data_IF_625320071394
#
_entry.id   IF_625320071394
#
_cell.length_a   1.000
_cell.length_b   1.000
_cell.length_c   1.000
_cell.angle_alpha   90.00
_cell.angle_beta   90.00
_cell.angle_gamma   90.00
#
_symmetry.space_group_name_H-M   'P 1'
#
loop_
_entity.id
_entity.type
_entity.pdbx_description
1 polymer ?
#
# COMPACT_ATOMS: atom_id res chain seq x y z
N UNK A 1 36.77 -11.25 7.52
CA UNK A 1 36.14 -10.12 8.45
C UNK A 1 35.35 -9.23 7.04
N UNK A 2 34.30 -9.07 7.12
CA UNK A 2 33.74 -8.31 6.10
C UNK A 2 33.94 -6.48 6.55
N UNK A 3 34.93 -5.93 5.99
CA UNK A 3 34.79 -4.80 6.41
C UNK A 3 33.46 -3.43 6.12
N UNK A 4 32.06 -3.32 6.51
CA UNK A 4 31.08 -2.71 6.36
C UNK A 4 31.44 -1.56 7.79
N UNK A 5 31.12 -0.89 7.03
CA UNK A 5 31.12 0.69 7.72
C UNK A 5 29.95 0.60 8.88
N UNK A 6 30.01 0.91 10.15
CA UNK A 6 29.00 0.68 11.22
C UNK A 6 28.17 1.72 11.69
N UNK A 7 28.97 3.27 11.42
CA UNK A 7 28.99 4.33 11.27
C UNK A 7 28.84 5.15 10.46
N UNK A 8 27.72 6.64 10.11
CA UNK A 8 27.83 7.50 8.64
C UNK A 8 29.14 8.13 9.25
N UNK A 9 29.82 8.38 8.02
CA UNK A 9 31.15 9.06 8.22
C UNK A 9 30.34 10.85 7.92
N UNK A 10 31.38 11.51 9.09
CA UNK A 10 31.40 12.37 9.69
C UNK A 10 31.49 13.58 7.70
N UNK A 11 30.55 14.12 7.11
CA UNK A 11 30.82 14.83 6.56
C UNK A 11 29.12 15.69 6.09
N UNK A 12 29.32 17.03 5.18
CA UNK A 12 28.07 17.99 5.25
C UNK A 12 27.51 17.61 3.97
N UNK A 13 28.26 16.91 3.08
CA UNK A 13 27.21 15.86 1.94
C UNK A 13 26.12 14.77 1.82
N UNK A 14 25.28 14.31 0.89
CA UNK A 14 25.02 13.63 0.53
C UNK A 14 25.68 12.20 0.95
N UNK A 15 25.23 11.20 1.58
CA UNK A 15 25.12 10.10 1.56
C UNK A 15 25.75 9.53 0.16
N UNK A 16 27.16 8.45 0.35
CA UNK A 16 26.69 8.36 -1.33
C UNK A 16 26.18 6.83 -1.08
N UNK A 17 25.62 6.39 -0.14
CA UNK A 17 24.72 5.17 -0.67
C UNK A 17 23.00 5.48 -0.95
N UNK A 18 22.99 7.18 -1.23
CA UNK A 18 21.18 7.42 -1.01
C UNK A 18 20.84 7.12 -2.47
N UNK A 19 21.73 7.32 -3.59
CA UNK A 19 21.49 7.13 -4.93
C UNK A 19 21.44 5.96 -5.35
N UNK A 20 21.75 5.02 -4.44
CA UNK A 20 21.39 3.14 -4.83
C UNK A 20 19.80 2.70 -4.16
N UNK A 21 19.60 4.06 -2.83
CA UNK A 21 18.69 3.01 -2.49
C UNK A 21 17.24 3.94 -2.95
N UNK A 22 17.50 5.46 -3.31
CA UNK A 22 15.97 6.01 -4.28
C UNK A 22 16.10 4.95 -5.62
N UNK A 23 17.03 4.45 -6.84
CA UNK A 23 16.82 3.87 -7.10
C UNK A 23 16.55 2.42 -7.20
N UNK A 24 16.90 1.94 -6.11
CA UNK A 24 16.19 0.64 -5.42
C UNK A 24 15.02 0.61 -5.44
N UNK A 25 14.61 1.94 -4.42
CA UNK A 25 12.85 2.03 -4.12
C UNK A 25 11.73 2.72 -5.70
N UNK A 26 12.41 2.91 -6.48
CA UNK A 26 11.61 3.33 -7.61
C UNK A 26 11.36 1.79 -8.25
N UNK A 27 12.90 0.75 -8.95
CA UNK A 27 12.28 -0.24 -9.70
C UNK A 27 11.71 -1.17 -8.85
N UNK A 28 11.74 -1.37 -7.38
CA UNK A 28 10.96 -2.04 -6.32
C UNK A 28 9.28 -1.70 -6.65
N UNK A 29 9.25 -0.28 -6.43
CA UNK A 29 7.61 0.46 -6.18
C UNK A 29 7.29 -0.03 -7.52
N UNK A 30 8.04 0.35 -8.78
CA UNK A 30 7.36 -0.40 -10.05
C UNK A 30 7.01 -1.65 -10.67
N UNK A 31 7.98 -2.62 -9.42
CA UNK A 31 7.84 -4.13 -9.30
C UNK A 31 6.49 -4.38 -8.91
N UNK A 32 6.25 -4.02 -7.81
CA UNK A 32 4.98 -4.46 -7.06
C UNK A 32 3.70 -4.03 -7.40
N UNK A 33 3.74 -2.65 -7.77
CA UNK A 33 2.05 -1.49 -8.42
C UNK A 33 1.86 -2.37 -9.90
N UNK A 34 2.90 -2.55 -10.42
CA UNK A 34 2.61 -3.14 -11.52
C UNK A 34 1.56 -4.27 -11.61
N UNK A 35 2.65 -5.47 -10.87
CA UNK A 35 2.14 -6.46 -10.90
C UNK A 35 0.75 -6.39 -10.46
N UNK A 36 0.68 -5.61 -8.87
CA UNK A 36 -0.79 -5.67 -8.65
C UNK A 36 -1.88 -5.07 -9.54
N UNK A 37 -1.66 -4.15 -10.14
CA UNK A 37 -2.72 -3.74 -10.92
C UNK A 37 -3.24 -4.22 -12.19
N UNK A 38 -2.51 -5.62 -12.64
CA UNK A 38 -3.14 -6.52 -13.36
C UNK A 38 -3.72 -7.33 -12.83
N UNK A 39 -3.53 -8.36 -11.28
CA UNK A 39 -3.66 -9.19 -11.00
C UNK A 39 -4.95 -9.82 -10.96
N UNK A 40 -6.30 -8.32 -10.81
CA UNK A 40 -7.32 -9.03 -11.15
C UNK A 40 -8.01 -9.36 -12.31
N UNK A 41 -7.57 -9.07 -13.61
CA UNK A 41 -7.61 -9.00 -15.09
C UNK A 41 -6.80 -10.62 -14.72
N UNK A 42 -5.40 -10.70 -14.44
CA UNK A 42 -5.22 -11.93 -14.58
C UNK A 42 -5.84 -13.54 -13.95
N UNK A 43 -6.32 -12.96 -12.85
CA UNK A 43 -7.08 -14.25 -12.14
C UNK A 43 -8.52 -14.31 -12.82
N UNK A 44 -8.80 -13.20 -13.53
CA UNK A 44 -10.10 -13.42 -14.24
C UNK A 44 -10.45 -13.63 -15.61
N UNK A 45 -9.23 -13.37 -16.59
CA UNK A 45 -9.30 -14.04 -18.15
C UNK A 45 -8.03 -14.58 -18.35
N UNK A 46 -6.77 -14.78 -17.58
CA UNK A 46 -5.43 -15.50 -18.51
C UNK A 46 -4.99 -16.59 -17.52
N UNK A 47 -5.61 -17.08 -16.81
CA UNK A 47 -5.44 -18.29 -15.38
C UNK A 47 -5.67 -19.35 -16.61
N UNK A 48 -4.49 -20.91 -16.11
CA UNK A 48 -4.79 -21.82 -17.19
C UNK A 48 -4.70 -22.86 -15.80
N UNK A 49 -5.65 -24.68 -17.14
CA UNK A 49 -5.00 -25.81 -15.73
C UNK A 49 -3.87 -26.18 -16.13
N UNK A 50 -3.10 -27.13 -15.80
CA UNK A 50 -2.10 -28.52 -16.07
C UNK A 50 -2.42 -28.59 -17.34
N UNK A 51 -3.29 -28.62 -18.10
CA UNK A 51 -3.50 -29.08 -19.30
C UNK A 51 -3.25 -27.49 -20.46
N UNK A 52 -2.85 -26.40 -19.62
CA UNK A 52 -2.80 -25.08 -20.63
C UNK A 52 -4.38 -24.91 -21.15
N UNK A 53 -5.64 -25.40 -20.79
CA UNK A 53 -7.05 -25.07 -20.85
C UNK A 53 -6.80 -24.01 -19.82
N UNK A 54 -7.83 -22.61 -20.25
CA UNK A 54 -7.90 -21.56 -19.81
C UNK A 54 -9.14 -22.12 -18.26
N UNK A 55 -8.77 -21.72 -17.06
CA UNK A 55 -9.37 -22.15 -15.65
C UNK A 55 -9.41 -21.02 -14.81
N UNK A 56 -10.08 -19.95 -15.54
CA UNK A 56 -10.29 -18.60 -14.23
C UNK A 56 -11.10 -18.44 -13.50
N UNK A 57 -10.43 -17.44 -12.24
CA UNK A 57 -11.98 -17.15 -11.28
C UNK A 57 -12.84 -16.55 -11.65
N UNK A 58 -14.02 -16.96 -10.80
CA UNK A 58 -14.98 -15.42 -10.76
C UNK A 58 -14.18 -14.52 -9.71
N UNK A 59 -15.37 -12.99 -10.32
CA UNK A 59 -15.01 -12.10 -10.19
C UNK A 59 -14.82 -11.74 -8.66
N UNK A 60 -15.93 -12.98 -7.65
CA UNK A 60 -15.54 -12.76 -6.04
C UNK A 60 -14.97 -12.99 -5.74
N UNK A 61 -14.43 -14.83 -6.47
CA UNK A 61 -13.15 -15.15 -6.00
C UNK A 61 -12.32 -14.84 -6.21
N UNK A 62 -11.66 -13.96 -7.41
CA UNK A 62 -10.50 -12.79 -7.29
C UNK A 62 -10.29 -11.99 -6.71
N UNK A 63 -11.40 -11.20 -6.69
CA UNK A 63 -11.43 -10.20 -5.44
C UNK A 63 -11.15 -10.87 -3.90
N UNK A 64 -11.51 -12.30 -3.75
CA UNK A 64 -11.06 -12.65 -2.19
C UNK A 64 -9.54 -12.83 -2.24
N UNK A 65 -9.35 -13.57 -2.94
CA UNK A 65 -7.34 -13.65 -3.41
C UNK A 65 -6.82 -12.62 -3.37
N UNK A 66 -7.38 -12.17 -4.43
CA UNK A 66 -6.73 -10.15 -4.10
C UNK A 66 -6.39 -9.37 -3.09
N UNK A 67 -7.56 -9.51 -2.20
CA UNK A 67 -7.59 -8.97 -0.67
C UNK A 67 -6.69 -9.81 0.42
N UNK A 68 -6.87 -11.30 0.09
CA UNK A 68 -6.10 -12.15 1.10
C UNK A 68 -4.15 -12.04 0.72
N UNK A 69 -4.17 -11.51 -0.57
CA UNK A 69 -2.73 -11.11 -1.08
C UNK A 69 -2.42 -9.81 -0.39
N UNK A 70 -2.75 -8.84 -0.76
CA UNK A 70 -2.69 -7.47 0.07
C UNK A 70 -2.64 -8.06 1.43
N UNK A 71 -3.63 -8.24 2.25
CA UNK A 71 -3.43 -8.88 3.89
C UNK A 71 -2.31 -9.10 3.81
N UNK A 72 -1.62 -9.92 3.55
CA UNK A 72 -0.85 -11.25 3.46
C UNK A 72 0.61 -10.12 3.81
N UNK A 73 1.06 -9.06 2.54
CA UNK A 73 1.65 -8.57 2.07
C UNK A 73 1.84 -7.14 3.85
N UNK A 74 1.01 -6.84 3.77
CA UNK A 74 0.56 -5.58 4.79
C UNK A 74 0.74 -6.32 6.48
N UNK A 75 0.66 -7.62 6.57
CA UNK A 75 0.90 -8.27 7.30
C UNK A 75 2.36 -8.92 8.01
N UNK A 76 3.04 -9.22 6.60
CA UNK A 76 4.91 -9.58 6.52
C UNK A 76 5.59 -8.47 7.42
N UNK A 77 5.45 -6.97 7.51
CA UNK A 77 5.91 -6.29 7.68
C UNK A 77 6.68 -6.32 9.39
N UNK A 78 5.69 -7.28 9.92
CA UNK A 78 6.05 -7.41 11.57
C UNK A 78 7.06 -8.20 11.56
N UNK A 79 6.90 -9.36 10.92
CA UNK A 79 8.04 -10.00 10.36
C UNK A 79 9.42 -9.75 9.82
N UNK A 80 9.91 -8.87 9.12
CA UNK A 80 10.79 -7.78 8.63
C UNK A 80 11.27 -6.76 9.55
N UNK A 81 10.43 -6.55 10.48
CA UNK A 81 11.27 -5.88 11.60
C UNK A 81 11.73 -6.65 12.12
N UNK A 82 11.11 -7.81 12.83
CA UNK A 82 11.50 -8.99 14.10
C UNK A 82 13.04 -9.14 13.36
N UNK A 83 13.25 -9.48 12.25
CA UNK A 83 14.23 -10.09 11.30
C UNK A 83 15.11 -8.77 11.47
N UNK A 84 15.42 -7.80 11.05
CA UNK A 84 16.25 -6.58 10.67
C UNK A 84 16.60 -6.47 12.47
N UNK A 85 15.65 -6.04 13.32
CA UNK A 85 16.36 -5.14 14.13
C UNK A 85 16.32 -6.48 15.17
N UNK A 86 15.88 -8.11 15.17
CA UNK A 86 16.56 -8.97 16.41
C UNK A 86 17.67 -9.75 15.95
N UNK A 87 17.54 -10.34 14.26
CA UNK A 87 18.66 -11.05 14.06
C UNK A 87 19.84 -10.60 13.17
N UNK A 88 19.49 -10.24 12.16
CA UNK A 88 20.17 -10.07 10.69
C UNK A 88 20.69 -8.83 10.48
N UNK A 89 20.05 -7.54 10.59
CA UNK A 89 20.47 -6.32 10.67
C UNK A 89 19.83 -6.15 9.01
N UNK A 90 19.09 -4.73 8.94
CA UNK A 90 18.40 -4.08 8.14
C UNK A 90 19.04 -4.49 6.36
N UNK A 91 19.90 -4.30 6.00
CA UNK A 91 20.74 -4.78 5.15
C UNK A 91 20.67 -6.08 4.60
N UNK A 92 20.91 -6.93 5.01
CA UNK A 92 20.91 -8.17 5.36
C UNK A 92 19.50 -8.70 4.96
N UNK A 93 18.55 -8.25 5.92
CA UNK A 93 17.37 -8.69 5.88
C UNK A 93 16.71 -8.23 4.59
N UNK A 94 17.09 -7.18 4.14
CA UNK A 94 16.19 -6.22 2.81
C UNK A 94 16.90 -7.24 1.77
N UNK A 95 18.28 -7.89 1.49
CA UNK A 95 19.07 -8.85 0.56
C UNK A 95 18.53 -9.38 0.21
N UNK A 96 17.93 -10.44 1.47
CA UNK A 96 17.20 -12.27 1.04
C UNK A 96 16.40 -11.90 0.94
N UNK A 97 15.15 -10.98 1.52
CA UNK A 97 13.54 -11.13 1.11
C UNK A 97 13.53 -10.36 -0.02
N UNK A 98 14.73 -9.55 -0.71
CA UNK A 98 14.42 -9.04 -2.28
C UNK A 98 14.82 -10.22 -2.78
N UNK A 99 15.71 -11.01 -2.67
CA UNK A 99 15.85 -12.49 -3.79
C UNK A 99 14.56 -13.03 -3.94
N UNK A 100 14.02 -13.40 -2.83
CA UNK A 100 12.50 -14.18 -2.35
C UNK A 100 11.81 -13.27 -3.11
N UNK A 101 11.60 -12.17 -2.95
CA UNK A 101 10.69 -11.26 -3.99
C UNK A 101 10.90 -11.47 -5.50
N UNK A 102 12.02 -11.40 -5.91
CA UNK A 102 12.25 -11.70 -7.64
C UNK A 102 12.08 -13.27 -7.72
N UNK A 103 12.15 -14.24 -7.44
CA UNK A 103 11.92 -15.58 -6.77
C UNK A 103 10.50 -15.23 -7.09
N UNK A 104 9.11 -14.67 -6.34
CA UNK A 104 7.88 -14.69 -6.80
C UNK A 104 7.54 -14.08 -7.94
N UNK A 105 8.17 -12.98 -8.38
CA UNK A 105 7.86 -12.87 -10.24
C UNK A 105 7.76 -13.42 -11.05
N UNK A 106 8.86 -14.30 -10.93
CA UNK A 106 9.40 -15.14 -11.80
C UNK A 106 8.66 -16.27 -11.26
N UNK A 107 8.13 -16.89 -10.71
CA UNK A 107 7.62 -17.61 -10.54
C UNK A 107 6.12 -17.64 -11.10
N UNK A 108 5.48 -15.83 -11.06
CA UNK A 108 4.32 -15.65 -11.60
C UNK A 108 4.67 -15.59 -13.16
N UNK A 109 5.40 -15.16 -13.70
CA UNK A 109 5.97 -14.98 -15.03
C UNK A 109 5.95 -16.32 -16.04
N UNK A 110 6.55 -17.63 -15.15
CA UNK A 110 6.70 -18.67 -15.52
C UNK A 110 5.37 -20.11 -15.99
N UNK A 111 4.76 -19.67 -14.49
CA UNK A 111 3.66 -20.72 -14.13
C UNK A 111 2.42 -19.75 -14.51
N UNK A 112 1.38 -19.92 -15.21
CA UNK A 112 0.02 -19.72 -15.12
C UNK A 112 -1.03 -20.11 -14.73
N UNK A 113 -0.96 -20.86 -13.62
CA UNK A 113 -1.64 -22.03 -13.20
C UNK A 113 -2.16 -21.12 -11.79
N UNK A 114 -2.61 -21.57 -11.56
CA UNK A 114 -3.10 -21.37 -9.90
C UNK A 114 -2.41 -21.67 -8.46
N UNK A 115 -1.95 -22.74 -9.13
CA UNK A 115 -0.43 -22.81 -7.94
C UNK A 115 0.70 -21.84 -8.08
N UNK A 116 0.91 -21.45 -9.53
CA UNK A 116 1.88 -20.65 -9.78
C UNK A 116 1.82 -19.23 -9.02
N UNK A 117 -0.14 -18.64 -9.61
CA UNK A 117 -0.22 -17.81 -8.89
C UNK A 117 0.19 -17.83 -6.87
N UNK A 118 -0.66 -18.63 -6.32
CA UNK A 118 -0.18 -18.81 -4.81
C UNK A 118 1.26 -19.06 -4.67
N UNK A 119 1.84 -19.62 -5.30
CA UNK A 119 3.30 -19.81 -4.85
C UNK A 119 4.18 -18.57 -5.27
N UNK A 120 3.85 -17.66 -6.17
CA UNK A 120 4.12 -16.68 -6.69
C UNK A 120 4.02 -15.39 -5.75
N UNK A 121 2.60 -15.44 -5.39
CA UNK A 121 1.85 -14.11 -4.25
C UNK A 121 2.06 -14.83 -3.08
N UNK A 122 2.87 -15.62 -2.60
CA UNK A 122 3.27 -16.36 -1.04
C UNK A 122 4.65 -15.73 -1.24
N UNK A 123 5.43 -15.55 -1.87
CA UNK A 123 6.68 -15.38 -2.14
C UNK A 123 6.85 -13.43 -2.41
N UNK A 124 6.30 -13.09 -3.23
CA UNK A 124 6.14 -11.69 -3.14
C UNK A 124 5.26 -11.23 -1.88
N UNK A 125 4.37 -11.54 -1.35
CA UNK A 125 4.15 -11.45 0.32
C UNK A 125 5.05 -10.99 1.56
N UNK A 126 6.10 -12.23 1.22
CA UNK A 126 7.04 -12.76 2.22
C UNK A 126 7.73 -11.76 1.76
N UNK A 127 8.37 -11.07 0.70
CA UNK A 127 9.47 -10.37 0.26
C UNK A 127 9.37 -8.90 -0.02
N UNK A 128 8.42 -8.58 -0.76
CA UNK A 128 7.76 -6.66 -0.53
C UNK A 128 6.97 -6.85 0.94
N UNK A 129 6.90 -7.16 1.72
CA UNK A 129 5.81 -7.17 2.82
C UNK A 129 7.44 -7.06 3.99
N UNK A 130 8.36 -7.77 4.19
CA UNK A 130 9.12 -8.04 5.00
C UNK A 130 10.01 -7.07 4.82
N UNK A 131 10.88 -6.21 3.63
CA UNK A 131 11.89 -5.04 3.31
C UNK A 131 10.82 -3.70 3.50
N UNK A 132 9.84 -3.70 3.30
CA UNK A 132 9.12 -2.08 3.72
C UNK A 132 9.44 -1.70 5.04
N UNK A 133 9.69 -2.24 6.10
CA UNK A 133 10.03 -1.19 7.21
C UNK A 133 11.19 -1.11 7.63
N UNK A 134 12.03 -1.69 7.04
CA UNK A 134 13.43 -2.18 6.72
C UNK A 134 14.19 -0.69 6.25
N UNK A 135 13.34 -0.43 4.78
CA UNK A 135 14.13 0.39 3.90
C UNK A 135 13.91 1.66 4.12
N UNK A 136 13.15 2.06 4.39
CA UNK A 136 12.72 3.24 5.09
C UNK A 136 13.44 3.70 6.14
N UNK A 137 13.69 2.68 6.68
CA UNK A 137 15.04 2.72 8.46
C UNK A 137 16.11 3.18 7.93
N UNK A 138 16.38 2.29 6.86
CA UNK A 138 18.02 2.31 6.39
C UNK A 138 17.92 3.38 5.61
N UNK A 139 17.40 4.48 5.13
CA UNK A 139 17.62 5.79 4.84
C UNK A 139 18.52 6.48 6.07
N UNK A 140 17.00 6.59 6.86
CA UNK A 140 17.85 7.78 8.19
C UNK A 140 18.73 7.09 8.84
N UNK A 141 19.07 5.82 8.32
CA UNK A 141 20.56 5.15 9.48
C UNK A 141 21.87 5.77 7.95
N UNK A 142 21.95 6.36 7.39
CA UNK A 142 23.22 6.90 6.27
C UNK A 142 23.61 8.27 7.02
N UNK A 143 22.65 9.10 7.55
CA UNK A 143 22.91 10.38 8.31
C UNK A 143 23.29 10.58 9.65
N UNK A 144 24.72 11.36 9.82
CA UNK A 144 24.98 11.57 11.15
C UNK A 144 24.49 12.72 11.52
N UNK A 145 25.09 13.42 12.32
CA UNK A 145 24.64 15.33 13.13
C UNK A 145 25.18 16.01 11.67
N UNK A 146 25.94 16.02 11.48
CA UNK A 146 26.64 17.36 10.32
C UNK A 146 25.86 17.29 9.06
N UNK A 147 25.16 16.05 8.60
CA UNK A 147 24.01 15.83 7.19
C UNK A 147 22.55 15.66 7.31
N UNK A 148 22.10 15.66 8.64
CA UNK A 148 20.93 15.46 9.26
C UNK A 148 19.97 16.54 8.44
N UNK A 149 20.00 17.81 8.09
CA UNK A 149 19.83 18.20 7.18
C UNK A 149 19.24 18.19 5.87
N UNK A 150 19.89 17.77 5.33
CA UNK A 150 19.75 16.91 3.90
C UNK A 150 18.58 15.80 4.31
N UNK A 151 18.32 14.95 4.99
CA UNK A 151 17.55 14.13 5.08
C UNK A 151 15.74 14.06 4.41
N UNK A 152 15.56 15.57 5.28
CA UNK A 152 14.28 15.98 4.60
C UNK A 152 14.22 15.84 3.21
N UNK A 153 15.06 16.24 2.46
CA UNK A 153 15.16 16.60 0.71
C UNK A 153 15.15 14.90 0.36
N UNK A 154 16.11 14.06 0.79
CA UNK A 154 16.18 12.72 0.64
C UNK A 154 14.84 11.93 0.67
N UNK A 155 14.05 12.48 1.88
CA UNK A 155 12.56 11.68 2.19
C UNK A 155 11.66 11.94 1.03
N UNK A 156 12.00 13.17 0.27
CA UNK A 156 10.74 14.04 -0.69
C UNK A 156 11.34 13.40 -2.03
N UNK A 157 12.45 13.24 -1.88
CA UNK A 157 13.51 12.11 -3.17
C UNK A 157 12.81 10.99 -3.51
N UNK A 158 12.58 10.29 -2.19
CA UNK A 158 12.24 8.84 -1.67
C UNK A 158 10.52 8.67 -1.88
N UNK A 159 9.92 9.88 -1.94
CA UNK A 159 8.35 9.87 -2.24
C UNK A 159 8.10 10.17 -3.70
N UNK A 160 8.79 11.21 -3.86
CA UNK A 160 8.48 11.21 -6.02
C UNK A 160 8.94 9.59 -6.17
N UNK A 161 9.96 8.73 -5.68
CA UNK A 161 10.77 7.81 -6.66
C UNK A 161 9.59 6.76 -6.59
N UNK A 162 8.87 6.75 -5.63
CA UNK A 162 7.49 5.69 -4.99
C UNK A 162 6.36 6.14 -5.74
N UNK A 163 5.71 7.41 -5.89
CA UNK A 163 4.80 7.72 -7.33
C UNK A 163 4.80 7.64 -8.03
N UNK A 164 6.17 7.89 -9.06
CA UNK A 164 6.68 8.16 -10.39
C UNK A 164 6.90 6.25 -10.45
N UNK A 165 7.18 5.64 -9.44
CA UNK A 165 7.37 4.22 -10.29
C UNK A 165 6.07 3.67 -10.53
N UNK A 166 4.86 3.77 -9.06
CA UNK A 166 3.87 3.20 -9.51
C UNK A 166 2.43 3.76 -10.32
N UNK A 167 2.92 5.00 -10.43
CA UNK A 167 2.49 5.86 -12.02
C UNK A 167 2.66 4.92 -13.01
N UNK A 168 4.22 4.63 -13.50
CA UNK A 168 4.37 4.18 -15.01
C UNK A 168 4.24 2.94 -14.65
N UNK A 169 4.19 2.45 -13.82
CA UNK A 169 4.39 1.01 -13.69
C UNK A 169 2.47 0.49 -13.92
N UNK A 170 1.41 1.24 -13.45
CA UNK A 170 0.10 1.42 -13.77
C UNK A 170 -0.30 1.29 -15.44
N UNK A 171 0.38 2.18 -15.94
CA UNK A 171 -0.04 2.68 -17.34
C UNK A 171 1.11 1.61 -18.27
N UNK A 172 1.95 0.96 -18.27
CA UNK A 172 2.91 0.23 -19.04
C UNK A 172 2.51 -1.36 -18.33
N UNK A 173 2.08 -2.38 -17.59
CA UNK A 173 2.20 -3.06 -17.21
C UNK A 173 0.96 -4.08 -17.75
N UNK A 174 -0.66 -3.16 -17.52
CA UNK A 174 -1.97 -3.33 -18.72
C UNK A 174 -1.79 -3.45 -19.54
N UNK A 175 -0.70 -2.81 -20.50
CA UNK A 175 -0.49 -2.37 -21.63
C UNK A 175 0.24 -4.04 -21.93
N UNK A 176 1.48 -4.29 -21.51
CA UNK A 176 1.81 -4.85 -21.68
C UNK A 176 1.17 -6.36 -21.65
N UNK A 177 0.48 -6.23 -20.49
CA UNK A 177 -0.50 -7.61 -20.57
C UNK A 177 -1.53 -7.95 -21.74
N UNK A 178 -2.07 -6.91 -22.22
CA UNK A 178 -2.62 -6.89 -23.60
C UNK A 178 -2.33 -7.23 -25.04
N UNK A 179 -0.73 -6.70 -24.86
CA UNK A 179 -0.50 -7.25 -26.01
C UNK A 179 0.65 -8.56 -25.78
N UNK A 180 1.27 -8.65 -25.06
CA UNK A 180 2.38 -9.80 -24.59
C UNK A 180 1.97 -10.76 -24.28
N UNK A 181 0.80 -10.54 -23.15
CA UNK A 181 0.47 -11.84 -22.34
C UNK A 181 1.08 -11.95 -20.85
N UNK A 182 0.92 -12.50 -19.94
CA UNK A 182 0.86 -12.54 -18.53
C UNK A 182 2.77 -12.79 -18.84
N UNK A 183 2.78 -13.53 -18.84
CA UNK A 183 4.35 -14.33 -18.54
C UNK A 183 5.23 -12.52 -18.77
N UNK A 184 5.00 -12.15 -20.39
CA UNK A 184 5.88 -10.88 -19.99
C UNK A 184 5.50 -9.95 -19.23
N UNK A 185 3.91 -9.25 -19.15
CA UNK A 185 3.74 -9.01 -17.92
C UNK A 185 4.10 -8.91 -16.57
N UNK A 186 4.32 -10.11 -16.11
CA UNK A 186 5.07 -10.17 -14.66
C UNK A 186 6.54 -10.84 -14.71
N UNK A 187 7.11 -10.70 -15.94
CA UNK A 187 8.60 -10.84 -15.93
C UNK A 187 9.00 -9.66 -16.35
N UNK A 188 8.62 -8.55 -16.12
CA UNK A 188 9.11 -7.31 -16.54
C UNK A 188 9.34 -6.55 -15.23
N UNK A 189 8.27 -6.51 -14.27
CA UNK A 189 8.06 -6.35 -12.67
C UNK A 189 9.58 -7.33 -11.97
N UNK A 190 9.52 -8.14 -12.40
CA UNK A 190 10.55 -9.49 -11.83
C UNK A 190 11.98 -8.82 -12.13
N UNK A 191 11.90 -8.48 -13.43
CA UNK A 191 13.47 -8.27 -13.96
C UNK A 191 13.91 -6.47 -13.21
N UNK A 192 12.94 -5.68 -13.49
CA UNK A 192 12.97 -4.33 -12.10
C UNK A 192 13.12 -4.68 -10.97
N UNK A 193 12.68 -5.70 -9.75
CA UNK A 193 12.86 -6.56 -8.75
C UNK A 193 14.30 -7.07 -8.73
N UNK A 194 14.73 -7.18 -9.21
CA UNK A 194 16.03 -8.16 -9.72
C UNK A 194 16.95 -6.55 -9.72
N UNK A 195 17.00 -5.57 -10.61
CA UNK A 195 17.52 -4.72 -11.08
C UNK A 195 18.02 -3.81 -9.40
N UNK A 196 16.86 -3.73 -8.84
CA UNK A 196 16.26 -3.02 -7.89
C UNK A 196 17.45 -3.66 -6.63
N UNK A 197 17.58 -4.94 -6.69
CA UNK A 197 18.29 -6.22 -5.83
C UNK A 197 19.74 -5.56 -5.97
N UNK A 198 20.44 -5.55 -7.63
CA UNK A 198 21.56 -5.64 -7.98
C UNK A 198 21.80 -3.96 -6.95
N UNK A 199 20.72 -3.39 -7.29
CA UNK A 199 21.16 -1.95 -7.18
C UNK A 199 21.56 -1.49 -5.73
N UNK A 200 20.98 -2.37 -4.89
CA UNK A 200 21.30 -2.26 -2.82
C UNK A 200 22.08 -3.13 -3.39
N UNK A 201 22.95 -3.86 -3.53
CA UNK A 201 23.83 -5.06 -3.12
C UNK A 201 25.43 -4.46 -3.93
N UNK A 202 24.92 -3.42 -5.01
CA UNK A 202 26.18 -2.46 -5.69
C UNK A 202 26.63 -1.17 -4.71
N UNK A 203 25.46 -1.00 -3.54
CA UNK A 203 26.01 0.38 -2.81
C UNK A 203 26.27 -0.36 -1.27
N UNK A 204 26.46 -1.47 -1.06
CA UNK A 204 27.15 -2.59 0.22
C UNK A 204 28.06 -2.26 0.67
N UNK A 205 28.91 -1.26 0.26
CA UNK A 205 30.11 -0.54 0.58
C UNK A 205 30.13 0.49 0.97
N UNK A 206 29.01 1.26 0.53
CA UNK A 206 28.63 2.82 0.58
C UNK A 206 27.89 2.96 1.69
N UNK A 207 27.11 1.78 1.83
CA UNK A 207 26.24 1.88 3.57
C UNK A 207 26.26 1.80 4.67
N UNK A 208 26.34 2.30 5.57
CA UNK A 208 26.18 2.63 6.73
C UNK A 208 25.55 1.23 7.62
N UNK A 209 26.01 0.52 8.46
CA UNK A 209 25.54 -1.12 9.09
C UNK A 209 25.12 -0.75 9.96
N UNK A 210 23.99 -0.59 10.89
CA UNK A 210 24.06 -0.31 12.39
C UNK A 210 23.52 -1.84 12.57
N UNK A 211 24.18 -2.52 14.07
CA UNK A 211 24.10 -3.67 14.62
C UNK A 211 22.47 -3.68 14.88
N UNK A 212 21.86 -5.18 14.89
CA UNK A 212 21.00 -5.35 15.61
C UNK A 212 20.74 -5.22 16.71
N UNK A 213 20.03 -4.54 17.31
CA UNK A 213 19.16 -4.48 18.71
C UNK A 213 19.10 -5.37 19.63
N UNK A 214 18.52 -6.69 18.89
CA UNK A 214 18.20 -7.54 19.53
C UNK A 214 17.56 -7.40 20.83
N UNK A 215 17.94 -8.79 21.95
CA UNK A 215 16.63 -8.75 22.93
C UNK A 215 16.25 -7.50 23.10
N UNK A 216 16.98 -6.63 23.16
CA UNK A 216 16.57 -5.05 24.12
C UNK A 216 15.49 -4.81 23.12
N UNK A 217 15.11 -4.88 21.93
CA UNK A 217 13.84 -4.50 21.11
C UNK A 217 13.30 -4.93 22.01
N UNK A 218 12.88 -6.83 21.89
CA UNK A 218 11.84 -7.63 22.25
C UNK A 218 11.30 -7.11 23.68
N UNK A 219 12.09 -6.98 24.73
CA UNK A 219 11.40 -6.51 25.85
C UNK A 219 11.46 -5.40 26.00
N UNK A 220 11.64 -4.37 25.44
CA UNK A 220 11.08 -3.10 25.37
C UNK A 220 9.60 -2.81 24.74
N UNK A 221 9.24 -4.10 23.86
CA UNK A 221 7.85 -3.80 22.95
C UNK A 221 6.94 -4.61 24.17
N UNK A 222 7.74 -5.61 24.51
CA UNK A 222 6.75 -6.40 25.91
C UNK A 222 6.78 -5.62 27.09
N UNK A 223 7.27 -4.46 27.66
CA UNK A 223 7.53 -3.60 28.54
C UNK A 223 5.48 -3.09 28.68
N UNK A 224 4.83 -2.98 29.88
CA UNK A 224 3.69 -2.48 30.36
C UNK A 224 3.60 -0.81 29.10
N UNK A 225 4.87 0.22 29.49
CA UNK A 225 4.33 1.01 28.87
C UNK A 225 5.02 0.96 27.41
N UNK A 226 5.51 -0.09 26.97
CA UNK A 226 4.94 -0.18 25.25
C UNK A 226 3.74 -0.46 25.17
N UNK A 227 3.41 -1.76 25.33
CA UNK A 227 1.99 -2.34 25.39
C UNK A 227 0.60 -1.19 25.64
N UNK A 228 0.84 -0.17 26.63
CA UNK A 228 -0.35 0.26 27.13
C UNK A 228 -0.13 1.78 25.76
N UNK A 229 0.67 1.90 25.33
CA UNK A 229 0.77 3.10 24.06
C UNK A 229 0.39 2.21 22.64
N UNK A 230 0.65 1.29 22.98
CA UNK A 230 0.20 -0.05 21.81
C UNK A 230 -1.13 0.21 21.68
N UNK A 231 -1.78 -0.07 22.78
CA UNK A 231 -3.41 -0.50 22.71
C UNK A 231 -3.80 1.42 22.87
N UNK A 232 -3.27 2.29 23.05
CA UNK A 232 -3.87 3.51 22.61
C UNK A 232 -4.08 3.99 21.00
N UNK A 233 -3.13 3.59 20.74
CA UNK A 233 -2.59 3.62 18.69
C UNK A 233 -3.83 2.77 17.96
N UNK A 234 -3.91 1.32 18.76
CA UNK A 234 -4.57 0.12 18.61
C UNK A 234 -5.98 0.86 18.09
N UNK A 235 -6.92 1.59 19.39
CA UNK A 235 -7.81 2.16 19.19
C UNK A 235 -8.10 2.77 18.01
N UNK A 236 -6.92 4.32 18.26
CA UNK A 236 -7.40 4.58 16.44
C UNK A 236 -7.47 3.68 15.17
N UNK A 237 -6.39 3.12 15.32
CA UNK A 237 -6.42 1.84 13.97
C UNK A 237 -7.10 0.89 13.40
N UNK A 238 -8.39 0.66 14.61
CA UNK A 238 -9.26 0.29 14.10
C UNK A 238 -9.87 0.83 13.23
N UNK A 239 -10.24 2.08 13.23
CA UNK A 239 -11.45 2.48 12.44
C UNK A 239 -10.73 2.96 11.28
N UNK A 240 -9.62 2.48 10.74
CA UNK A 240 -8.60 3.14 10.00
C UNK A 240 -8.52 1.37 9.15
N UNK A 241 -8.71 0.36 9.58
CA UNK A 241 -9.22 -0.60 9.04
C UNK A 241 -10.05 -0.95 8.14
N UNK A 242 -11.16 -0.59 8.47
CA UNK A 242 -12.38 0.19 7.43
C UNK A 242 -12.48 0.97 6.60
N UNK A 243 -11.21 2.21 6.28
CA UNK A 243 -10.85 3.09 5.59
C UNK A 243 -9.94 2.24 4.82
N UNK A 244 -9.14 1.58 5.03
CA UNK A 244 -8.06 0.25 3.84
C UNK A 244 -9.29 -1.03 3.17
N UNK A 245 -10.38 -1.33 3.86
CA UNK A 245 -11.29 -1.80 3.15
C UNK A 245 -11.65 -1.68 2.09
N UNK A 246 -12.12 -0.21 2.02
CA UNK A 246 -12.19 0.90 1.05
C UNK A 246 -11.48 0.64 0.28
N UNK A 247 -10.27 1.57 0.40
CA UNK A 247 -9.38 2.24 -0.34
C UNK A 247 -8.58 1.36 -0.89
N UNK A 248 -8.70 -0.21 -0.78
CA UNK A 248 -7.51 -1.21 -1.72
C UNK A 248 -8.78 -1.86 -2.84
N UNK A 249 -10.08 -1.72 -2.24
CA UNK A 249 -10.86 -2.09 -3.89
C UNK A 249 -10.65 -1.09 -4.65
N UNK A 250 -9.99 -0.21 -5.13
CA UNK A 250 -9.61 0.41 -5.83
C UNK A 250 -8.60 -0.47 -6.38
N UNK A 251 -7.94 -1.06 -6.42
CA UNK A 251 -7.29 -2.40 -7.16
C UNK A 251 -8.13 -3.74 -7.54
N UNK A 252 -9.32 -3.70 -6.74
CA UNK A 252 -10.05 -4.84 -7.10
C UNK A 252 -11.72 -4.43 -7.95
N UNK A 253 -12.62 -4.32 -7.32
CA UNK A 253 -13.69 -4.48 -7.47
C UNK A 253 -14.22 -2.96 -9.04
N UNK A 254 -13.31 -2.11 -8.18
CA UNK A 254 -13.14 -0.99 -9.29
C UNK A 254 -12.34 -1.57 -10.57
N UNK A 255 -11.82 -2.26 -10.67
CA UNK A 255 -11.16 -1.98 -12.15
C UNK A 255 -12.05 -2.93 -12.43
N UNK A 256 -13.15 -4.02 -12.31
CA UNK A 256 -14.01 -4.90 -12.54
C UNK A 256 -15.00 -4.14 -13.10
N UNK A 257 -15.77 -2.98 -12.23
CA UNK A 257 -16.25 -2.27 -12.51
C UNK A 257 -16.31 -0.85 -13.66
N UNK A 258 -15.11 -0.56 -14.18
CA UNK A 258 -14.23 -0.34 -15.48
C UNK A 258 -14.25 -1.24 -16.09
N UNK A 259 -14.39 -2.16 -16.31
CA UNK A 259 -14.37 -3.71 -17.20
C UNK A 259 -15.56 -3.18 -17.90
N UNK A 260 -16.47 -2.37 -17.47
CA UNK A 260 -18.25 -2.32 -17.79
C UNK A 260 -18.84 -0.91 -18.37
N UNK A 261 -17.87 -0.04 -18.16
CA UNK A 261 -17.89 1.63 -18.54
C UNK A 261 -17.45 1.87 -19.62
N UNK A 262 -17.82 3.10 -19.94
CA UNK A 262 -17.41 4.00 -21.04
C UNK A 262 -15.39 4.49 -20.76
N UNK A 263 -14.57 3.57 -21.69
CA UNK A 263 -13.15 4.13 -21.26
C UNK A 263 -12.36 4.82 -22.62
N UNK A 264 -13.17 5.69 -23.17
CA UNK A 264 -12.71 6.41 -23.89
C UNK A 264 -13.02 7.59 -23.60
N UNK A 265 -11.14 8.23 -23.36
CA UNK A 265 -10.66 9.43 -22.93
C UNK A 265 -10.49 10.42 -24.45
N UNK A 266 -10.61 11.03 -24.89
CA UNK A 266 -10.54 12.09 -25.81
C UNK A 266 -10.22 11.10 -27.14
N UNK A 267 -10.33 10.08 -27.70
CA UNK A 267 -10.50 9.07 -28.76
C UNK A 267 -9.61 8.00 -28.37
N UNK A 268 -8.87 7.61 -26.87
CA UNK A 268 -8.17 7.32 -26.64
C UNK A 268 -8.92 6.07 -25.49
N UNK A 269 -8.94 4.87 -26.21
CA UNK A 269 -9.49 3.97 -25.09
C UNK A 269 -8.31 3.07 -23.72
N UNK A 270 -9.17 3.87 -23.08
CA UNK A 270 -8.12 3.41 -21.59
C UNK A 270 -8.23 1.66 -21.42
N UNK A 271 -7.44 1.30 -20.95
CA UNK A 271 -7.67 -0.34 -19.89
C UNK A 271 -7.91 -0.28 -18.45
N UNK A 272 -8.73 -0.95 -18.46
CA UNK A 272 -9.64 -0.88 -17.27
C UNK A 272 -8.32 -0.54 -15.66
N UNK A 273 -7.34 -1.56 -15.87
CA UNK A 273 -6.85 -1.71 -14.65
C UNK A 273 -5.86 0.14 -14.79
N UNK A 274 -5.67 0.87 -15.85
CA UNK A 274 -4.61 1.54 -15.68
C UNK A 274 -5.56 2.98 -15.34
N UNK A 275 -6.90 3.26 -14.83
CA UNK A 275 -7.57 4.06 -13.80
C UNK A 275 -6.56 4.05 -12.65
N UNK A 276 -5.87 2.78 -12.28
CA UNK A 276 -5.45 3.07 -10.79
C UNK A 276 -4.08 3.93 -10.88
N UNK A 277 -3.51 4.68 -11.73
CA UNK A 277 -2.60 5.30 -12.45
C UNK A 277 -3.02 6.94 -11.70
N UNK A 278 -4.87 6.82 -11.90
CA UNK A 278 -4.51 8.14 -11.55
C UNK A 278 -4.34 8.29 -9.74
N UNK A 279 -4.35 7.65 -8.64
CA UNK A 279 -3.48 7.54 -7.45
C UNK A 279 -2.80 8.15 -7.00
N UNK A 280 -1.43 7.56 -7.57
CA UNK A 280 0.24 8.01 -7.46
C UNK A 280 0.00 9.17 -7.88
N UNK A 281 -0.39 9.62 -9.43
CA UNK A 281 -0.07 11.21 -9.80
C UNK A 281 -0.77 12.03 -8.89
N UNK A 282 -2.48 12.36 -8.55
CA UNK A 282 -3.41 12.40 -7.43
C UNK A 282 -2.57 12.92 -6.25
N UNK A 283 -1.50 12.03 -5.55
CA UNK A 283 -1.04 12.14 -4.18
C UNK A 283 0.29 13.07 -4.62
N UNK A 284 0.64 12.81 -6.00
CA UNK A 284 1.73 14.01 -6.05
C UNK A 284 1.43 15.16 -6.41
N UNK A 285 -0.11 15.44 -6.45
CA UNK A 285 -0.53 17.16 -7.08
C UNK A 285 -1.67 17.39 -5.39
N UNK A 286 -2.38 16.99 -5.05
CA UNK A 286 -3.21 17.17 -3.63
C UNK A 286 -1.99 16.79 -2.66
N UNK A 287 -1.05 16.39 -2.42
CA UNK A 287 -0.48 16.69 -1.31
C UNK A 287 0.41 17.87 -1.42
N UNK A 288 0.99 18.36 -2.16
CA UNK A 288 1.52 20.16 -1.84
C UNK A 288 -0.27 21.10 -1.91
N UNK A 289 -1.37 20.85 -2.78
CA UNK A 289 -2.59 21.47 -2.48
C UNK A 289 -3.30 21.58 -1.41
N UNK A 290 -3.25 20.58 -0.28
CA UNK A 290 -3.50 20.75 0.54
C UNK A 290 -2.75 21.15 1.49
N UNK A 291 -1.57 20.57 1.88
CA UNK A 291 -0.68 21.69 2.48
C UNK A 291 -0.39 23.13 2.85
N UNK A 292 -0.46 23.96 1.18
CA UNK A 292 -0.49 24.88 0.94
C UNK A 292 -1.33 25.79 0.70
N UNK A 293 -2.58 25.09 0.48
CA UNK A 293 -4.00 25.55 -0.06
C UNK A 293 -5.34 25.34 0.84
N UNK A 294 -5.75 23.92 1.13
CA UNK A 294 -6.90 23.45 1.59
C UNK A 294 -6.88 23.42 3.09
N UNK A 295 -5.94 23.03 3.57
CA UNK A 295 -5.59 23.06 4.92
C UNK A 295 -5.03 24.23 5.78
N UNK A 296 -4.37 25.42 5.07
CA UNK A 296 -4.59 26.89 5.63
C UNK A 296 -5.51 27.26 5.49
N UNK A 297 -6.73 27.29 4.28
CA UNK A 297 -7.76 27.74 3.61
C UNK A 297 -9.22 27.04 5.37
N UNK A 298 -8.98 26.25 5.60
CA UNK A 298 -10.02 25.58 6.39
C UNK A 298 -9.82 25.40 8.16
N UNK A 299 -8.49 25.67 8.01
CA UNK A 299 -7.76 26.04 9.69
C UNK A 299 -7.90 27.94 9.86
N UNK A 300 -8.90 28.75 8.88
CA UNK A 300 -9.93 29.80 8.91
C UNK A 300 -11.27 29.76 9.60
N UNK A 301 -11.46 29.12 9.39
CA UNK A 301 -12.57 28.19 9.74
C UNK A 301 -13.33 27.53 10.98
N UNK A 302 -12.36 26.44 11.11
CA UNK A 302 -12.20 25.91 12.89
C UNK A 302 -11.04 25.60 12.90
N UNK A 303 -10.25 25.32 14.11
CA UNK A 303 -9.18 24.94 14.68
C UNK A 303 -8.78 23.15 13.45
N UNK A 304 -8.26 22.97 13.41
CA UNK A 304 -7.40 21.91 12.08
C UNK A 304 -6.80 20.94 12.96
N UNK A 305 -6.63 20.28 14.01
CA UNK A 305 -6.18 19.41 14.52
C UNK A 305 -6.00 18.38 13.23
N UNK A 306 -5.11 16.87 14.44
CA UNK A 306 -4.74 15.72 13.30
C UNK A 306 -5.80 14.98 13.18
N UNK A 307 -6.86 14.86 14.42
CA UNK A 307 -7.86 13.75 14.88
C UNK A 307 -8.92 14.52 13.78
N UNK A 308 -8.73 16.06 14.01
CA UNK A 308 -10.20 16.33 12.52
C UNK A 308 -9.71 16.26 11.27
N UNK A 309 -8.63 16.26 10.88
CA UNK A 309 -7.90 15.63 9.52
C UNK A 309 -8.82 14.71 9.05
N UNK A 310 -8.28 13.88 10.12
CA UNK A 310 -8.79 11.89 9.56
C UNK A 310 -10.10 11.81 10.08
N UNK A 311 -11.07 12.37 11.16
CA UNK A 311 -12.38 12.73 10.83
C UNK A 311 -13.44 13.02 9.33
N UNK A 312 -12.98 14.11 9.31
CA UNK A 312 -12.86 14.76 7.92
C UNK A 312 -12.68 13.68 6.26
N UNK A 313 -11.35 13.17 6.35
CA UNK A 313 -11.13 12.40 5.53
C UNK A 313 -12.36 11.06 5.55
N UNK A 314 -12.23 10.34 6.93
CA UNK A 314 -13.60 9.23 6.37
C UNK A 314 -14.93 9.61 6.41
N UNK A 315 -15.32 10.93 6.39
CA UNK A 315 -16.23 11.37 5.93
C UNK A 315 -16.41 11.49 4.46
N UNK A 316 -15.50 12.16 4.06
CA UNK A 316 -14.77 12.57 2.67
C UNK A 316 -14.72 10.79 2.12
N UNK A 317 -14.39 9.88 2.51
CA UNK A 317 -14.58 8.36 2.05
C UNK A 317 -15.81 7.76 1.82
N UNK A 318 -17.04 8.29 2.47
CA UNK A 318 -18.23 7.91 2.30
C UNK A 318 -19.02 8.47 0.74
N UNK A 319 -18.70 9.72 0.85
CA UNK A 319 -19.12 10.41 -0.17
C UNK A 319 -18.23 10.14 -1.49
N UNK A 320 -16.65 9.82 -1.59
CA UNK A 320 -16.01 9.04 -2.20
C UNK A 320 -16.51 7.84 -2.57
N UNK A 321 -16.89 6.80 -1.87
CA UNK A 321 -17.72 5.63 -1.82
C UNK A 321 -19.14 5.21 -2.64
N UNK A 322 -19.99 6.67 -2.44
CA UNK A 322 -21.52 6.83 -2.89
C UNK A 322 -21.33 6.75 -4.58
N UNK A 323 -20.00 7.14 -5.16
CA UNK A 323 -19.95 7.44 -6.66
C UNK A 323 -19.71 6.19 -7.17
N UNK A 324 -19.13 5.19 -6.87
CA UNK A 324 -18.93 3.70 -7.47
C UNK A 324 -20.14 2.88 -7.06
N UNK A 325 -21.34 3.28 -6.13
CA UNK A 325 -22.31 2.84 -5.80
C UNK A 325 -23.49 2.83 -6.66
N UNK A 326 -23.55 4.74 -7.00
CA UNK A 326 -24.88 5.08 -8.32
C UNK A 326 -24.21 4.46 -9.86
N UNK A 327 -23.07 4.82 -9.52
CA UNK A 327 -22.24 4.20 -11.31
C UNK A 327 -22.63 2.70 -11.02
N UNK A 328 -22.49 1.78 -10.50
CA UNK A 328 -23.19 0.60 -9.93
C UNK A 328 -24.48 0.13 -10.45
N UNK A 329 -25.54 1.13 -10.28
CA UNK A 329 -26.64 1.41 -9.85
C UNK A 329 -27.15 1.29 -11.54
N UNK A 330 -26.48 2.25 -12.60
CA UNK A 330 -26.65 2.78 -13.87
C UNK A 330 -26.17 1.46 -14.55
N UNK A 331 -25.11 0.89 -14.29
CA UNK A 331 -24.65 -0.18 -14.84
C UNK A 331 -25.91 -1.23 -14.91
N UNK A 332 -26.56 -1.76 -13.38
CA UNK A 332 -27.23 -2.25 -13.77
C UNK A 332 -28.43 -1.87 -13.83
N UNK A 333 -29.00 -0.68 -14.21
CA UNK A 333 -30.09 -0.43 -15.42
C UNK A 333 -29.29 -0.13 -16.74
N UNK A 334 -28.53 -1.20 -17.07
CA UNK A 334 -27.82 -0.62 -18.61
C UNK A 334 -27.66 0.11 -19.27
N UNK A 335 -27.39 1.12 -18.44
CA UNK A 335 -26.27 2.27 -19.09
C UNK A 335 -24.90 1.98 -18.82
N UNK A 336 -24.14 2.71 -19.70
CA UNK A 336 -22.61 2.85 -19.79
C UNK A 336 -21.94 3.93 -19.56
N UNK A 337 -21.86 3.71 -17.96
CA UNK A 337 -21.38 5.39 -17.80
C UNK A 337 -20.10 5.74 -17.97
N UNK A 338 -19.56 7.14 -18.62
CA UNK A 338 -17.88 7.22 -18.47
C UNK A 338 -16.98 7.43 -17.43
N UNK A 339 -15.91 6.85 -17.89
CA UNK A 339 -14.49 6.15 -16.46
C UNK A 339 -14.85 7.64 -15.74
N UNK A 340 -15.03 8.78 -16.34
CA UNK A 340 -14.69 10.28 -15.66
C UNK A 340 -15.39 9.98 -14.32
N UNK A 341 -16.56 9.30 -14.32
CA UNK A 341 -16.92 9.50 -13.08
C UNK A 341 -16.41 8.90 -11.61
N UNK A 342 -15.37 7.73 -12.22
CA UNK A 342 -14.71 6.86 -11.45
C UNK A 342 -13.69 7.39 -11.15
N UNK A 343 -12.88 8.18 -11.99
CA UNK A 343 -11.65 9.28 -11.96
C UNK A 343 -12.36 10.60 -10.32
N UNK A 344 -13.18 10.76 -10.75
CA UNK A 344 -13.87 11.90 -9.34
C UNK A 344 -13.79 11.03 -8.25
N UNK A 345 -14.36 9.56 -8.50
CA UNK A 345 -14.26 9.07 -7.23
C UNK A 345 -13.05 8.82 -6.73
N UNK A 346 -11.87 8.45 -7.19
CA UNK A 346 -10.24 8.51 -6.99
C UNK A 346 -9.89 10.07 -6.79
N UNK A 347 -10.47 11.39 -7.17
CA UNK A 347 -9.80 12.36 -6.61
C UNK A 347 -10.60 12.61 -5.10
N UNK A 348 -11.44 12.53 -4.91
CA UNK A 348 -12.35 12.28 -3.23
C UNK A 348 -11.46 11.27 -2.70
N UNK A 349 -12.05 9.95 -3.26
CA UNK A 349 -10.66 9.36 -2.10
C UNK A 349 -9.42 9.00 -2.05
N UNK A 350 -8.34 9.38 -2.42
CA UNK A 350 -6.92 10.17 -2.04
C UNK A 350 -6.92 11.21 -1.29
N UNK A 351 -8.00 12.55 -1.80
CA UNK A 351 -8.14 13.63 -0.80
C UNK A 351 -7.91 13.10 0.92
N UNK A 352 -9.10 12.04 0.78
CA UNK A 352 -9.51 11.33 1.83
C UNK A 352 -8.00 10.42 2.24
N UNK A 353 -7.74 9.85 1.37
CA UNK A 353 -5.85 9.45 1.91
C UNK A 353 -5.24 10.54 2.56
N UNK A 354 -5.12 11.38 1.90
CA UNK A 354 -4.40 12.60 2.27
C UNK A 354 -4.47 13.37 3.60
N UNK A 355 -5.64 13.25 3.82
CA UNK A 355 -6.40 13.65 5.24
C UNK A 355 -5.94 11.97 6.54
N UNK A 356 -6.37 10.93 5.90
CA UNK A 356 -6.05 9.85 6.91
C UNK A 356 -4.91 9.58 6.84
N UNK A 357 -4.80 8.80 5.89
CA UNK A 357 -3.43 7.97 6.23
C UNK A 357 -1.90 9.18 6.58
N UNK A 358 -2.09 9.94 5.82
CA UNK A 358 -0.47 11.00 5.61
C UNK A 358 -0.66 11.38 7.54
N UNK A 359 -1.70 11.83 7.97
CA UNK A 359 -2.38 12.76 9.19
C UNK A 359 -1.43 11.83 10.40
N UNK A 360 -2.39 10.66 10.12
CA UNK A 360 -2.56 9.16 11.13
C UNK A 360 -0.68 8.92 11.41
N UNK A 361 -0.53 8.83 10.11
CA UNK A 361 1.48 8.36 10.08
C UNK A 361 2.07 9.04 10.34
N UNK A 362 2.19 10.28 10.89
CA UNK A 362 2.34 11.81 11.54
C UNK A 362 2.39 11.68 12.54
N UNK A 363 1.01 11.65 13.13
CA UNK A 363 0.43 11.15 14.47
C UNK A 363 0.88 10.34 15.24
N UNK A 364 1.17 8.97 14.68
CA UNK A 364 1.64 7.64 15.32
C UNK A 364 3.29 8.23 15.68
N UNK A 365 3.77 8.55 14.48
CA UNK A 365 5.45 8.80 14.51
C UNK A 365 5.72 10.00 15.86
N UNK A 366 4.65 10.81 16.08
CA UNK A 366 5.05 11.49 17.31
C UNK A 366 4.54 11.26 18.55
N UNK A 367 3.26 9.72 18.55
CA UNK A 367 3.32 9.23 19.63
C UNK A 367 3.88 8.16 20.40
N UNK A 368 4.67 7.85 18.88
CA UNK A 368 5.79 6.45 19.17
C UNK A 368 7.31 7.01 19.96
N UNK A 369 7.54 6.25 21.02
CA UNK A 369 9.00 6.25 21.60
C UNK A 369 10.05 6.16 20.88
N UNK A 370 11.38 6.83 20.84
CA UNK A 370 12.22 6.80 19.61
C UNK A 370 12.61 5.38 19.67
N UNK A 371 12.34 4.27 20.31
CA UNK A 371 12.92 3.06 20.15
C UNK A 371 12.08 2.43 19.63
N UNK A 372 10.30 2.35 19.45
CA UNK A 372 10.00 2.02 19.21
C UNK A 372 9.48 2.10 17.24
N UNK A 373 9.50 3.16 16.76
CA UNK A 373 9.02 3.91 16.09
C UNK A 373 8.67 2.78 14.76
N UNK A 374 10.39 2.31 14.62
CA UNK A 374 9.74 0.85 13.24
C UNK A 374 8.66 -0.06 13.71
N UNK A 375 8.34 -0.35 15.12
CA UNK A 375 7.26 -1.30 15.39
C UNK A 375 6.03 -0.47 15.26
N UNK A 376 6.01 0.72 15.69
CA UNK A 376 4.49 1.52 15.34
C UNK A 376 4.15 1.73 13.94
N UNK A 377 4.98 1.80 13.42
CA UNK A 377 4.94 1.53 12.07
C UNK A 377 4.13 0.32 11.28
N UNK A 378 5.20 -1.04 11.64
CA UNK A 378 4.72 -2.24 11.45
C UNK A 378 3.08 -2.32 12.11
N UNK A 379 2.46 -1.74 13.49
CA UNK A 379 1.49 -2.01 13.73
C UNK A 379 0.55 -0.97 12.94
N UNK A 380 0.98 0.08 12.08
CA UNK A 380 -0.09 0.68 11.38
C UNK A 380 -0.26 -0.05 10.09
N UNK A 381 0.85 -0.77 9.42
CA UNK A 381 0.37 -1.66 8.38
C UNK A 381 -0.74 -2.70 8.71
N UNK A 382 -0.66 -3.21 10.17
CA UNK A 382 -1.48 -4.17 10.47
C UNK A 382 -2.59 -4.17 10.30
N UNK A 383 -3.31 -2.67 10.02
CA UNK A 383 -4.83 -2.24 10.12
C UNK A 383 -5.19 -1.93 8.64
N UNK A 384 -4.00 -2.36 7.78
CA UNK A 384 -3.86 -2.21 6.44
C UNK A 384 -4.37 -3.88 6.16
N UNK A 385 -3.42 -4.51 6.83
CA UNK A 385 -3.73 -6.08 6.46
C UNK A 385 -4.96 -6.45 7.39
N UNK A 386 -5.49 -6.03 8.61
CA UNK A 386 -7.00 -5.99 8.59
C UNK A 386 -8.12 -6.14 7.85
N UNK A 387 -7.96 -4.67 7.40
CA UNK A 387 -8.69 -3.83 6.16
C UNK A 387 -9.03 -4.74 5.07
N UNK A 388 -8.21 -5.41 4.43
CA UNK A 388 -7.96 -6.64 3.14
C UNK A 388 -8.21 -7.53 3.74
N UNK A 389 -8.35 -8.34 4.86
CA UNK A 389 -8.75 -9.24 5.42
C UNK A 389 -10.20 -9.90 5.57
N UNK A 390 -11.07 -8.39 6.26
CA UNK A 390 -12.40 -8.59 6.06
C UNK A 390 -12.66 -8.52 5.10
N UNK A 391 -12.57 -7.32 3.82
CA UNK A 391 -12.88 -7.71 2.26
C UNK A 391 -12.62 -8.69 1.90
N UNK A 392 -11.34 -9.78 2.16
CA UNK A 392 -11.62 -10.98 1.37
C UNK A 392 -12.58 -12.14 2.06
N UNK A 393 -12.96 -11.90 3.37
CA UNK A 393 -13.54 -12.32 4.21
C UNK A 393 -15.17 -12.07 3.73
N UNK A 394 -15.41 -11.16 3.30
CA UNK A 394 -16.55 -10.75 2.72
C UNK A 394 -17.14 -11.21 1.24
N UNK A 395 -15.86 -11.28 0.33
CA UNK A 395 -16.09 -11.58 -1.41
C UNK A 395 -16.18 -13.60 -0.74
N UNK A 396 -15.78 -13.63 0.04
CA UNK A 396 -15.73 -15.64 0.26
C UNK A 396 -17.16 -15.84 0.99
N UNK A 397 -17.65 -14.95 1.76
CA UNK A 397 -19.09 -15.39 2.65
C UNK A 397 -19.81 -15.23 1.27
N UNK A 398 -20.19 -14.16 0.70
CA UNK A 398 -21.27 -13.38 -0.08
C UNK A 398 -21.94 -14.61 -1.16
N UNK A 399 -20.73 -15.59 -0.89
CA UNK A 399 -21.58 -16.23 -2.05
C UNK A 399 -22.62 -17.37 -1.34
N UNK A 400 -23.87 -17.80 -2.07
CA UNK A 400 -24.68 -18.69 -1.20
C UNK A 400 -24.40 -20.40 -1.98
N UNK A 401 -25.09 -21.59 -1.38
CA UNK A 401 -24.62 -22.75 -1.95
C UNK A 401 -25.39 -23.15 -3.38
N UNK A 402 -26.64 -21.90 -3.47
CA UNK A 402 -27.12 -21.71 -4.57
C UNK A 402 -26.45 -21.33 -5.92
N UNK A 403 -25.65 -20.97 -5.71
CA UNK A 403 -24.60 -19.99 -6.61
C UNK A 403 -25.05 -18.31 -6.59
N UNK A 404 -25.70 -17.79 -5.68
CA UNK A 404 -26.29 -16.51 -5.93
C UNK A 404 -25.07 -15.60 -4.90
N UNK A 405 -25.12 -14.20 -5.33
CA UNK A 405 -24.26 -14.13 -4.02
C UNK A 405 -25.42 -12.69 -2.96
N UNK A 406 -25.04 -12.85 -2.04
CA UNK A 406 -26.31 -12.23 -0.68
C UNK A 406 -26.07 -10.30 -1.00
N UNK A 407 -24.89 -10.37 -2.07
CA UNK A 407 -24.49 -8.60 -1.94
C UNK A 407 -24.07 -8.54 -3.20
N UNK A 408 -24.96 -8.10 -4.05
CA UNK A 408 -25.06 -7.98 -5.73
C UNK A 408 -25.04 -6.53 -6.24
N UNK A 409 -24.51 -6.74 -7.43
CA UNK A 409 -24.58 -4.76 -8.40
C UNK A 409 -24.33 -3.71 -7.04
N UNK A 410 -25.21 -3.29 -7.15
CA UNK A 410 -24.82 -1.82 -6.55
C UNK A 410 -24.90 -2.21 -4.79
N UNK A 411 -25.63 -3.17 -4.23
CA UNK A 411 -25.40 -3.54 -2.95
C UNK A 411 -24.29 -3.80 -2.32
N UNK A 412 -23.48 -4.03 -3.08
CA UNK A 412 -21.81 -4.82 -2.78
C UNK A 412 -21.51 -3.25 -2.08
N UNK A 413 -21.30 -2.33 -3.16
CA UNK A 413 -20.85 -0.45 -3.15
C UNK A 413 -21.73 0.66 -1.91
N UNK A 414 -22.70 -0.21 -1.88
CA UNK A 414 -23.21 0.66 -0.35
C UNK A 414 -23.48 -0.36 0.89
N UNK A 415 -22.98 -1.67 0.75
CA UNK A 415 -22.52 -2.32 1.97
C UNK A 415 -21.29 -1.08 2.59
N UNK A 416 -20.51 -1.41 1.81
CA UNK A 416 -18.82 -0.72 2.39
C UNK A 416 -19.03 0.72 2.45
N UNK A 417 -19.88 1.41 1.42
CA UNK A 417 -20.60 3.01 2.31
C UNK A 417 -21.17 2.94 3.22
N UNK A 418 -22.15 2.06 3.51
CA UNK A 418 -22.77 2.43 4.99
C UNK A 418 -21.91 1.81 6.27
N UNK A 419 -20.69 1.01 6.23
CA UNK A 419 -20.38 0.52 7.21
C UNK A 419 -19.04 1.50 7.19
N UNK A 420 -18.77 2.57 6.24
CA UNK A 420 -17.95 3.91 6.46
C UNK A 420 -18.22 4.66 6.80
N UNK A 421 -19.19 4.73 7.06
CA UNK A 421 -20.68 5.56 7.24
C UNK A 421 -20.55 5.40 9.00
N UNK A 422 -21.25 4.61 9.19
CA UNK A 422 -20.83 3.99 10.67
C UNK A 422 -20.01 4.55 11.36
N UNK A 423 -18.42 3.96 10.62
CA UNK A 423 -17.15 4.12 10.99
C UNK A 423 -17.20 5.60 11.47
N UNK A 424 -17.74 6.54 10.52
CA UNK A 424 -16.92 7.52 10.27
C UNK A 424 -17.50 8.53 11.54
N UNK A 425 -19.36 8.29 11.76
CA UNK A 425 -20.26 8.61 13.38
C UNK A 425 -19.35 8.41 14.31
N UNK A 426 -19.41 6.86 14.41
CA UNK A 426 -18.23 6.18 15.65
C UNK A 426 -17.18 6.69 16.41
N UNK A 427 -16.21 7.06 14.95
CA UNK A 427 -15.01 7.95 14.87
C UNK A 427 -14.72 9.01 15.73
N UNK A 428 -15.99 9.81 15.31
CA UNK A 428 -16.66 11.19 15.37
C UNK A 428 -17.13 11.04 17.19
N UNK A 429 -17.59 10.23 17.56
CA UNK A 429 -17.55 10.00 18.93
C UNK A 429 -16.65 10.06 19.81
N UNK A 430 -15.73 8.87 19.17
CA UNK A 430 -14.37 8.79 20.80
C UNK A 430 -13.29 9.50 20.27
N UNK A 431 -13.43 10.33 19.38
CA UNK A 431 -12.42 11.48 19.02
C UNK A 431 -12.63 12.65 19.61
N UNK A 432 -14.14 12.77 20.34
CA UNK A 432 -14.51 13.80 21.35
C UNK A 432 -14.18 13.59 22.66
N UNK A 433 -13.54 12.70 22.55
CA UNK A 433 -12.76 12.04 24.09
C UNK A 433 -11.56 12.27 24.45
N UNK A 434 -10.87 11.67 23.18
CA UNK A 434 -9.67 11.85 22.95
C UNK A 434 -8.68 12.79 22.81
N UNK A 435 -8.25 13.16 24.10
CA UNK A 435 -7.12 14.18 24.83
C UNK A 435 -5.84 14.44 24.19
N UNK A 436 -5.24 14.97 23.21
CA UNK A 436 -3.72 14.90 22.88
C UNK A 436 -2.70 14.90 24.22
N UNK A 437 -3.16 15.33 25.22
CA UNK A 437 -2.25 15.49 26.22
C UNK A 437 -2.28 14.54 27.30
N UNK A 438 -1.20 13.12 27.14
CA UNK A 438 -0.87 12.16 28.28
C UNK A 438 0.79 12.74 27.56
N UNK A 439 1.24 13.39 27.87
CA UNK A 439 2.52 13.18 27.69
C UNK A 439 3.27 13.28 29.33
N UNK A 440 3.10 12.38 29.93
CA UNK A 440 3.76 11.91 31.38
C UNK A 440 4.82 10.59 30.89
#
# INVERSE_FOLDING_TARGET
MNNYKSHPEPSNMLPAGIPYIVGNEAAERFSYYGMRAILMIYMTQYLVNSSGQLAVMSENEAQGYFHLFVSAVYFMPLFGALLADGLFGKYRTILLLSLIYCLGHFTLALDNTRMGLLLGQSLIAIGSGGIKPCVSAQIGDQFGLNNQHLMTKVYSWFYIAINVGAFAAMLIIPWLLKHSGPAIAFAVPGLLMLLATVLLWLGRHHYTHKPPAGMKFIKEMCSQIGLKRLAKLASIYGFFTVFWALFDQTGSSWIIQAQKMDRMLWGIELLPSQIQAANPLLIMLLVPLFSYLIYPLLNRCFVLTAISKMQLGLFLTVIAFAIPSIIQMQLDEGFIPSILWQLLAYVLLTSAEVMVSITCLEFSYTQAPATMKSFVMAFYFLSVALGNLFTSAVNFLIHNIDGSSKLAGADYYWFFTGLMLITAALFLWVSQRYHETDND
#
